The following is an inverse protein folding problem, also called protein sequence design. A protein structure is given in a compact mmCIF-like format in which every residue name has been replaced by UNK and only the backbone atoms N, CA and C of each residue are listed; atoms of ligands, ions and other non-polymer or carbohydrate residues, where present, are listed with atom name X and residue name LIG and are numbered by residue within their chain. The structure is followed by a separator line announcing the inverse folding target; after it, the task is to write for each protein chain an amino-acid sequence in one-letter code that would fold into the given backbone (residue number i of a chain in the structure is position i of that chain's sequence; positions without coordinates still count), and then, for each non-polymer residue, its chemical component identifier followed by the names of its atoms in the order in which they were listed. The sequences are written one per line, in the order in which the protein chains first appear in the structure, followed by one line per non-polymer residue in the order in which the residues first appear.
data_IF_083393769960
#
_entry.id   IF_083393769960
#
_cell.length_a   1.000
_cell.length_b   1.000
_cell.length_c   1.000
_cell.angle_alpha   90.00
_cell.angle_beta   90.00
_cell.angle_gamma   90.00
#
_symmetry.space_group_name_H-M   'P 1'
#
loop_
_entity.id
_entity.type
_entity.pdbx_description
1 polymer ?
#
# COMPACT_ATOMS: atom_id res chain seq x y z
N UNK A 1 15.65 41.21 -73.64
CA UNK A 1 15.17 41.60 -72.34
C UNK A 1 14.58 40.95 -71.84
N UNK A 2 14.91 40.19 -70.78
CA UNK A 2 14.25 38.31 -70.05
C UNK A 2 13.77 38.82 -69.00
N UNK A 3 12.31 39.35 -68.82
CA UNK A 3 12.12 39.12 -67.13
C UNK A 3 12.08 37.66 -66.58
N UNK A 4 12.69 38.20 -65.17
CA UNK A 4 12.56 37.60 -64.05
C UNK A 4 11.32 37.72 -63.36
N UNK A 5 10.87 36.71 -63.02
CA UNK A 5 9.72 36.09 -61.76
C UNK A 5 10.00 35.60 -60.91
N UNK A 6 9.95 36.76 -60.00
CA UNK A 6 10.36 36.35 -58.72
C UNK A 6 8.95 35.89 -57.71
N UNK A 7 9.44 34.27 -57.57
CA UNK A 7 8.27 33.51 -57.14
C UNK A 7 8.49 33.76 -55.35
N UNK A 8 7.17 34.71 -54.66
CA UNK A 8 7.58 34.45 -53.21
C UNK A 8 6.74 32.89 -52.71
N UNK A 9 7.21 32.55 -52.00
CA UNK A 9 6.87 31.49 -51.36
C UNK A 9 5.85 31.93 -49.56
N UNK A 10 4.92 31.87 -49.52
CA UNK A 10 4.61 32.42 -48.10
C UNK A 10 4.28 31.13 -47.58
N UNK A 11 5.15 30.60 -46.76
CA UNK A 11 5.68 29.71 -45.59
C UNK A 11 4.24 29.92 -44.51
N UNK A 12 3.25 29.43 -44.43
CA UNK A 12 1.90 29.68 -43.29
C UNK A 12 2.82 28.43 -42.11
N UNK A 13 3.23 28.73 -40.99
CA UNK A 13 3.91 28.10 -39.85
C UNK A 13 2.40 28.10 -39.18
N UNK A 14 1.85 27.01 -39.36
CA UNK A 14 0.91 26.50 -38.05
C UNK A 14 1.14 25.93 -37.09
N UNK A 15 1.40 26.88 -35.78
CA UNK A 15 2.04 26.30 -34.58
C UNK A 15 0.32 25.57 -33.77
N UNK A 16 0.83 24.37 -33.60
CA UNK A 16 0.12 23.49 -33.19
C UNK A 16 0.34 24.08 -31.42
N UNK A 17 -0.14 24.82 -30.66
CA UNK A 17 -0.59 24.77 -29.28
C UNK A 17 -1.22 23.40 -28.86
N UNK A 18 -0.39 22.58 -28.29
CA UNK A 18 -0.23 21.70 -27.18
C UNK A 18 -0.83 21.98 -25.68
N UNK A 19 -1.98 22.11 -25.59
CA UNK A 19 -3.03 22.24 -24.48
C UNK A 19 -2.24 20.84 -23.29
N UNK A 20 -1.44 21.34 -22.74
CA UNK A 20 -1.14 20.75 -21.80
C UNK A 20 -2.72 20.52 -20.50
N UNK A 21 -3.53 19.48 -20.54
CA UNK A 21 -4.47 20.01 -19.42
C UNK A 21 -4.14 19.49 -17.91
N UNK A 22 -4.08 20.50 -17.45
CA UNK A 22 -3.44 19.98 -16.14
C UNK A 22 -4.26 18.75 -15.30
N UNK A 23 -3.98 17.95 -15.21
CA UNK A 23 -4.19 16.95 -14.26
C UNK A 23 -4.97 17.00 -13.18
N UNK A 24 -5.78 16.73 -13.03
CA UNK A 24 -6.81 17.31 -11.98
C UNK A 24 -6.03 16.70 -10.63
N UNK A 25 -5.74 17.65 -9.36
CA UNK A 25 -4.99 17.20 -8.21
C UNK A 25 -6.29 16.10 -7.60
N UNK A 26 -5.47 14.49 -7.08
CA UNK A 26 -6.36 14.04 -6.82
C UNK A 26 -6.92 14.23 -5.42
N UNK A 27 -8.33 13.90 -4.82
CA UNK A 27 -8.46 14.54 -3.44
C UNK A 27 -9.34 13.33 -2.91
N UNK A 28 -8.90 13.53 -1.30
CA UNK A 28 -9.64 12.45 -0.53
C UNK A 28 -10.82 13.52 0.23
N UNK A 29 -11.77 12.95 0.59
CA UNK A 29 -12.70 13.51 1.34
C UNK A 29 -13.53 12.38 2.22
N UNK A 30 -13.25 12.74 3.56
CA UNK A 30 -13.32 11.47 4.83
C UNK A 30 -14.73 11.78 5.16
N UNK A 31 -15.68 10.46 4.67
CA UNK A 31 -17.10 10.55 4.72
C UNK A 31 -17.85 9.70 6.14
N UNK A 32 -16.80 9.09 6.65
CA UNK A 32 -17.11 8.27 7.32
C UNK A 32 -15.82 7.66 8.59
N UNK A 33 -15.98 7.73 9.88
CA UNK A 33 -15.25 7.40 10.55
C UNK A 33 -15.64 5.95 11.89
N UNK A 34 -14.97 4.92 12.20
CA UNK A 34 -15.51 4.45 12.98
C UNK A 34 -14.43 4.30 14.04
N UNK A 35 -14.91 4.38 15.26
CA UNK A 35 -13.41 4.10 16.59
C UNK A 35 -13.36 2.73 16.88
N UNK A 36 -12.55 1.74 16.75
CA UNK A 36 -12.46 0.37 16.52
C UNK A 36 -10.67 0.16 16.68
N UNK A 37 -10.47 -0.26 18.27
CA UNK A 37 -9.19 -0.57 18.72
C UNK A 37 -8.23 -0.90 18.06
N UNK A 38 -9.19 -2.74 17.29
CA UNK A 38 -8.52 -3.69 16.75
C UNK A 38 -8.15 -2.80 15.03
N UNK A 39 -7.87 -1.47 14.72
CA UNK A 39 -7.14 -0.54 13.65
C UNK A 39 -6.07 0.14 14.16
N UNK A 40 -4.86 -0.78 14.22
CA UNK A 40 -4.16 -0.77 14.65
C UNK A 40 -2.88 -0.40 13.52
N UNK A 41 -2.74 -1.75 12.96
CA UNK A 41 -2.17 -1.83 11.87
C UNK A 41 -2.45 -1.99 10.27
N UNK A 42 -3.85 -2.24 10.08
CA UNK A 42 -4.11 -1.89 8.60
C UNK A 42 -5.82 -2.08 8.85
N UNK A 43 -6.21 -1.73 7.74
CA UNK A 43 -7.88 -2.08 7.16
C UNK A 43 -7.87 -2.85 5.84
N UNK A 44 -8.35 -4.17 5.78
CA UNK A 44 -8.83 -4.73 4.30
C UNK A 44 -10.38 -4.11 4.39
N UNK A 45 -10.37 -4.37 2.86
CA UNK A 45 -12.18 -4.28 2.98
C UNK A 45 -12.59 -4.91 1.66
N UNK A 46 -13.74 -5.95 1.44
CA UNK A 46 -14.25 -6.26 0.74
C UNK A 46 -15.60 -5.59 -0.11
N UNK A 47 -16.86 -6.27 -0.48
CA UNK A 47 -17.85 -6.11 -1.19
C UNK A 47 -18.79 -5.49 0.29
N UNK A 48 -18.74 -6.09 0.95
CA UNK A 48 -20.11 -5.97 1.93
C UNK A 48 -19.48 -5.66 3.80
N UNK A 49 -18.03 -5.97 3.88
CA UNK A 49 -17.40 -5.76 5.12
C UNK A 49 -15.47 -5.19 5.13
N UNK A 50 -15.63 -4.49 6.12
CA UNK A 50 -14.30 -4.01 6.38
C UNK A 50 -13.40 -5.08 7.35
N UNK A 51 -11.96 -5.23 7.22
CA UNK A 51 -11.23 -6.14 8.03
C UNK A 51 -10.04 -5.36 8.76
N UNK A 52 -10.63 -4.68 10.17
CA UNK A 52 -9.30 -3.87 11.09
C UNK A 52 -8.98 -4.61 11.37
N UNK A 53 -6.76 -4.62 11.77
CA UNK A 53 -5.92 -5.31 11.76
C UNK A 53 -5.30 -4.96 12.75
N UNK A 54 -4.90 -5.89 13.94
CA UNK A 54 -3.85 -5.59 14.49
C UNK A 54 -2.77 -6.73 14.84
N UNK A 55 -1.84 -6.60 15.53
CA UNK A 55 -0.42 -7.31 15.53
C UNK A 55 -1.12 -8.77 15.69
N UNK A 56 -1.77 -9.13 16.36
CA UNK A 56 -2.49 -10.73 16.35
C UNK A 56 -3.73 -10.82 16.05
N UNK A 57 -4.15 -9.48 15.75
CA UNK A 57 -6.22 -9.67 15.61
C UNK A 57 -6.63 -9.54 13.94
N UNK A 58 -7.81 -10.02 13.29
CA UNK A 58 -8.15 -9.70 12.40
C UNK A 58 -9.44 -9.42 13.15
N UNK A 59 -10.31 -8.24 13.25
CA UNK A 59 -11.68 -8.05 13.42
C UNK A 59 -12.48 -7.98 11.93
N UNK A 60 -14.05 -8.14 11.63
CA UNK A 60 -14.55 -7.78 10.90
C UNK A 60 -15.70 -7.52 11.09
N UNK A 61 -16.39 -6.22 10.41
CA UNK A 61 -17.75 -5.04 10.52
C UNK A 61 -18.46 -5.09 9.25
N UNK A 62 -19.33 -4.75 9.55
CA UNK A 62 -20.17 -4.43 7.96
C UNK A 62 -19.74 -2.73 7.64
N UNK A 63 -19.96 -2.50 6.23
CA UNK A 63 -19.66 -1.07 6.11
C UNK A 63 -20.46 -0.17 6.86
N UNK A 64 -21.21 -0.41 7.15
CA UNK A 64 -22.12 0.55 8.47
C UNK A 64 -21.52 0.66 9.89
N UNK A 65 -20.41 -0.12 10.08
CA UNK A 65 -20.03 -0.18 11.43
C UNK A 65 -20.18 -1.01 12.34
N UNK A 66 -21.23 -2.26 11.88
CA UNK A 66 -22.00 -3.12 12.47
C UNK A 66 -20.45 -4.03 13.21
N UNK A 67 -20.33 -4.37 14.23
CA UNK A 67 -19.24 -5.31 14.42
C UNK A 67 -20.13 -6.93 13.77
N UNK A 68 -19.23 -7.84 13.71
CA UNK A 68 -19.55 -9.19 13.00
C UNK A 68 -18.75 -10.39 13.47
N UNK A 69 -17.40 -10.11 13.79
CA UNK A 69 -16.50 -10.92 14.65
C UNK A 69 -15.36 -10.38 14.91
N UNK A 70 -14.35 -11.40 15.18
CA UNK A 70 -13.31 -10.98 15.86
C UNK A 70 -12.26 -12.15 16.35
N UNK A 71 -11.19 -12.55 15.25
CA UNK A 71 -10.59 -13.86 16.23
C UNK A 71 -8.64 -13.22 16.48
N UNK A 72 -8.37 -13.75 17.43
CA UNK A 72 -6.88 -13.36 17.47
C UNK A 72 -6.01 -14.56 17.19
N UNK A 73 -5.05 -14.63 17.09
CA UNK A 73 -4.05 -15.78 16.44
C UNK A 73 -2.84 -15.83 16.93
N UNK A 74 -2.94 -15.48 18.22
CA UNK A 74 -1.67 -15.47 19.20
C UNK A 74 -1.09 -16.92 19.52
N UNK A 75 -2.46 -17.70 19.52
CA UNK A 75 -2.28 -18.99 19.66
C UNK A 75 -1.40 -19.85 19.03
N UNK A 76 -1.51 -19.48 17.45
CA UNK A 76 -0.48 -20.15 16.42
C UNK A 76 0.54 -19.92 15.69
N UNK A 77 0.91 -18.82 16.76
CA UNK A 77 2.53 -18.24 16.64
C UNK A 77 2.35 -16.71 16.13
N UNK A 78 1.11 -16.35 15.51
CA UNK A 78 0.90 -15.17 15.05
C UNK A 78 1.82 -13.64 15.61
N UNK A 79 2.31 -13.23 15.39
CA UNK A 79 3.18 -12.01 16.78
C UNK A 79 3.24 -10.40 15.99
N UNK A 80 3.18 -10.04 14.71
CA UNK A 80 2.93 -9.15 14.15
C UNK A 80 2.58 -8.91 12.58
N UNK A 81 1.12 -9.19 12.23
CA UNK A 81 0.27 -8.64 11.07
C UNK A 81 0.31 -7.08 10.82
N UNK A 82 0.62 -7.41 9.42
CA UNK A 82 0.71 -5.49 9.22
C UNK A 82 -0.39 -4.52 7.91
N UNK A 83 -0.95 -5.82 7.24
CA UNK A 83 -1.90 -6.04 6.04
C UNK A 83 -2.86 -6.10 5.84
N UNK A 84 -4.08 -6.21 5.08
CA UNK A 84 -4.83 -7.21 4.68
C UNK A 84 -5.42 -6.94 3.60
N UNK A 85 -5.03 -7.66 2.22
CA UNK A 85 -5.65 -7.53 1.19
C UNK A 85 -6.59 -8.15 0.77
N UNK A 86 -7.91 -8.34 0.44
CA UNK A 86 -9.49 -9.15 0.27
C UNK A 86 -9.57 -9.01 -0.85
N UNK A 87 -9.30 -10.78 -1.23
CA UNK A 87 -9.45 -10.84 -2.74
C UNK A 87 -9.89 -12.67 -2.72
N UNK A 88 -11.05 -12.51 -3.65
CA UNK A 88 -11.75 -13.52 -3.88
C UNK A 88 -12.14 -14.51 -2.31
N UNK A 89 -12.95 -13.78 -1.58
CA UNK A 89 -13.26 -14.37 -0.01
C UNK A 89 -11.89 -14.80 0.60
N UNK A 90 -11.10 -14.56 0.23
CA UNK A 90 -9.74 -14.89 1.29
C UNK A 90 -8.75 -13.50 1.80
N UNK A 91 -8.33 -13.08 3.14
CA UNK A 91 -7.56 -12.40 3.36
C UNK A 91 -6.27 -12.39 3.37
N UNK A 92 -5.69 -11.61 2.99
CA UNK A 92 -3.85 -11.91 2.55
C UNK A 92 -3.11 -11.23 3.84
N UNK A 93 -2.34 -11.50 4.56
CA UNK A 93 -1.81 -10.39 5.46
C UNK A 93 -0.20 -10.60 4.55
N UNK A 94 0.56 -9.38 5.42
CA UNK A 94 1.88 -9.59 5.66
C UNK A 94 1.89 -10.08 7.06
N UNK A 95 2.57 -10.81 7.55
CA UNK A 95 3.05 -11.31 8.57
C UNK A 95 4.87 -10.94 8.89
N UNK A 96 5.53 -10.71 9.88
CA UNK A 96 7.21 -10.44 10.02
C UNK A 96 7.10 -10.76 11.70
N UNK A 97 8.63 -11.09 11.79
CA UNK A 97 8.72 -10.57 13.59
C UNK A 97 9.11 -9.66 13.51
N UNK A 98 8.53 -8.44 13.44
CA UNK A 98 9.30 -6.89 13.88
C UNK A 98 8.99 -6.80 15.31
N UNK A 99 9.80 -6.28 16.33
CA UNK A 99 11.04 -5.66 15.99
C UNK A 99 12.19 -6.70 16.00
N UNK A 100 11.61 -8.32 16.08
CA UNK A 100 12.68 -8.92 15.95
C UNK A 100 14.11 -9.04 15.21
N UNK A 101 14.97 -9.83 15.34
CA UNK A 101 16.52 -9.87 14.25
C UNK A 101 16.64 -11.24 14.52
N UNK A 102 17.16 -11.55 13.46
CA UNK A 102 17.24 -11.34 11.88
C UNK A 102 15.03 -11.25 11.98
N UNK A 103 15.30 -10.31 10.95
CA UNK A 103 13.88 -10.33 10.68
C UNK A 103 13.55 -11.39 9.42
N UNK A 104 12.25 -11.73 9.72
CA UNK A 104 11.92 -12.67 9.07
C UNK A 104 10.33 -12.46 8.71
N UNK A 105 9.44 -12.85 7.51
CA UNK A 105 8.40 -12.52 7.17
C UNK A 105 7.45 -13.77 6.29
N UNK A 106 6.29 -13.57 6.76
CA UNK A 106 5.38 -14.98 5.47
C UNK A 106 4.17 -14.05 5.35
N UNK A 107 3.71 -15.00 4.46
CA UNK A 107 2.52 -14.37 4.36
C UNK A 107 1.08 -15.26 4.53
N UNK A 108 0.57 -14.70 5.52
CA UNK A 108 -0.58 -15.14 6.21
C UNK A 108 -1.87 -15.42 5.37
N UNK A 109 -3.14 -16.32 5.00
CA UNK A 109 -3.94 -16.53 4.47
C UNK A 109 -4.82 -17.22 5.13
N UNK A 110 -6.28 -16.27 5.47
CA UNK A 110 -7.46 -16.49 6.40
C UNK A 110 -8.97 -16.17 5.22
N UNK A 111 -9.58 -16.83 6.14
CA UNK A 111 -10.91 -17.14 4.90
C UNK A 111 -11.89 -15.69 5.24
N UNK A 112 -12.45 -15.55 4.51
CA UNK A 112 -12.66 -13.57 5.21
C UNK A 112 -14.10 -14.11 5.30
N UNK A 113 -14.77 -15.10 5.28
CA UNK A 113 -16.15 -15.32 6.16
C UNK A 113 -16.24 -15.52 7.21
N UNK A 114 -15.21 -16.70 7.68
CA UNK A 114 -14.84 -17.41 9.29
C UNK A 114 -13.78 -16.69 9.77
N UNK A 115 -12.97 -16.23 9.42
CA UNK A 115 -12.24 -15.88 9.73
C UNK A 115 -10.84 -16.48 10.50
N UNK A 116 -11.33 -17.91 9.87
CA UNK A 116 -10.27 -19.21 9.87
C UNK A 116 -9.08 -19.13 9.42
N UNK A 117 -7.46 -19.38 9.85
CA UNK A 117 -6.47 -19.19 9.27
C UNK A 117 -6.23 -20.59 8.59
N UNK A 118 -6.33 -20.65 7.00
CA UNK A 118 -6.36 -21.74 5.99
C UNK A 118 -4.92 -21.73 5.49
N UNK A 119 -3.66 -20.69 5.49
CA UNK A 119 -2.69 -21.05 5.06
C UNK A 119 -1.53 -20.37 5.26
N UNK A 120 -0.15 -20.31 5.39
CA UNK A 120 1.14 -19.78 5.55
C UNK A 120 1.86 -19.66 4.60
N UNK A 121 2.67 -19.16 3.94
CA UNK A 121 4.10 -19.08 3.31
C UNK A 121 5.25 -17.99 3.59
N UNK A 122 5.84 -19.21 4.38
CA UNK A 122 7.09 -18.98 4.74
C UNK A 122 8.02 -17.61 3.44
N UNK A 123 8.33 -16.63 3.69
CA UNK A 123 9.30 -15.95 3.12
C UNK A 123 11.11 -16.01 3.89
N UNK A 124 11.19 -16.06 4.97
CA UNK A 124 12.00 -16.62 5.49
C UNK A 124 13.01 -15.53 6.05
N UNK A 125 13.97 -15.23 6.07
CA UNK A 125 15.25 -14.24 6.25
C UNK A 125 15.49 -13.33 4.96
N UNK A 126 14.65 -12.57 4.11
CA UNK A 126 14.92 -12.29 3.23
C UNK A 126 14.30 -10.98 3.08
N UNK A 127 15.04 -9.77 2.37
CA UNK A 127 14.95 -8.29 2.22
C UNK A 127 14.14 -7.17 2.85
N UNK A 128 13.82 -7.85 4.25
CA UNK A 128 13.42 -7.02 5.18
C UNK A 128 11.96 -7.65 5.76
N UNK A 129 10.98 -6.60 6.82
CA UNK A 129 10.00 -6.84 7.28
C UNK A 129 9.16 -6.86 6.34
N UNK A 130 7.99 -7.37 6.31
CA UNK A 130 6.94 -7.22 4.79
C UNK A 130 6.13 -6.96 5.49
N UNK A 131 5.54 -5.74 4.70
CA UNK A 131 4.57 -4.54 5.76
C UNK A 131 3.63 -4.79 5.18
N UNK A 132 3.25 -4.69 3.89
CA UNK A 132 2.10 -5.05 2.68
C UNK A 132 1.77 -6.06 1.91
N UNK A 133 0.85 -6.49 1.51
CA UNK A 133 0.51 -7.02 -0.10
C UNK A 133 -1.14 -6.66 -0.52
N UNK A 134 -0.78 -6.24 -1.93
CA UNK A 134 -2.05 -6.10 -2.44
C UNK A 134 -2.08 -6.49 -4.25
N UNK A 135 -3.16 -6.87 -4.46
CA UNK A 135 -3.09 -7.67 -6.18
C UNK A 135 -3.01 -6.76 -7.09
N UNK A 136 -2.43 -6.49 -8.14
CA UNK A 136 -2.56 -5.88 -9.50
C UNK A 136 -2.91 -7.06 -10.75
N UNK A 137 -3.50 -6.75 -11.52
CA UNK A 137 -3.96 -8.07 -12.65
C UNK A 137 -3.59 -9.39 -12.15
N UNK A 138 -3.99 -9.50 -11.24
CA UNK A 138 -3.94 -11.33 -10.91
C UNK A 138 -2.54 -11.62 -10.29
N UNK A 139 -1.63 -10.54 -10.34
CA UNK A 139 -0.14 -10.46 -9.32
C UNK A 139 -0.04 -9.83 -8.20
N UNK A 140 0.51 -10.61 -7.33
CA UNK A 140 0.83 -9.88 -5.83
C UNK A 140 2.02 -8.80 -6.02
N UNK A 141 2.08 -7.88 -5.12
CA UNK A 141 2.92 -6.88 -4.69
C UNK A 141 3.62 -6.70 -3.41
N UNK A 142 4.24 -6.74 -2.86
CA UNK A 142 4.59 -5.96 -1.50
C UNK A 142 5.67 -5.82 -0.89
N UNK A 143 5.92 -4.82 -0.16
CA UNK A 143 7.25 -4.08 0.41
C UNK A 143 7.55 -4.85 1.32
N UNK A 144 8.98 -5.12 1.73
CA UNK A 144 9.70 -5.21 2.60
C UNK A 144 10.54 -4.28 3.05
N UNK A 145 10.23 -3.63 4.30
CA UNK A 145 10.65 -2.53 4.86
C UNK A 145 12.24 -2.82 5.57
N UNK A 146 12.65 -2.15 5.09
CA UNK A 146 13.96 -2.33 6.21
C UNK A 146 13.95 -0.76 7.41
N UNK A 147 14.84 -0.72 8.51
CA UNK A 147 14.85 0.27 9.48
C UNK A 147 15.75 1.42 9.86
N UNK A 148 15.89 2.55 10.16
CA UNK A 148 16.92 3.37 11.07
C UNK A 148 17.22 3.09 11.77
N UNK A 149 16.52 2.19 12.46
CA UNK A 149 16.31 2.07 14.29
C UNK A 149 16.78 0.78 14.32
N UNK A 150 17.05 0.43 15.88
CA UNK A 150 17.80 -0.85 16.57
C UNK A 150 16.41 -1.70 16.56
N UNK A 151 16.75 -3.01 15.79
CA UNK A 151 16.65 -4.29 15.97
C UNK A 151 16.37 -4.87 17.71
N UNK A 152 15.74 -6.07 17.87
CA UNK A 152 15.68 -6.73 18.77
C UNK A 152 16.10 -8.56 18.72
N UNK A 153 16.87 -9.12 19.62
CA UNK A 153 16.97 -10.11 19.88
C UNK A 153 15.87 -10.54 21.00
N UNK A 154 15.49 -12.06 20.16
CA UNK A 154 14.71 -13.02 21.25
C UNK A 154 15.04 -13.10 22.32
N UNK A 155 16.06 -12.43 23.30
CA UNK A 155 16.59 -12.34 24.14
C UNK A 155 15.94 -11.20 25.05
N UNK A 156 15.50 -10.10 24.17
CA UNK A 156 15.22 -8.59 24.34
C UNK A 156 16.20 -7.63 24.24
N UNK A 157 17.50 -7.93 23.84
CA UNK A 157 18.87 -7.30 23.65
C UNK A 157 18.50 -6.53 22.64
N UNK A 158 18.65 -5.19 22.71
CA UNK A 158 19.14 -4.27 21.66
C UNK A 158 20.12 -4.60 20.16
N UNK A 159 20.17 -4.33 19.09
CA UNK A 159 21.04 -4.52 18.19
C UNK A 159 20.87 -3.23 17.15
N UNK A 160 21.89 -3.42 16.76
CA UNK A 160 21.91 -2.08 15.41
C UNK A 160 21.58 -3.12 13.96
N UNK A 161 21.10 -2.87 13.05
CA UNK A 161 20.46 -3.73 12.60
C UNK A 161 21.63 -3.49 11.42
N UNK A 162 22.14 -4.94 11.19
CA UNK A 162 23.49 -4.92 9.72
C UNK A 162 23.00 -5.14 8.81
N UNK A 163 21.46 -4.96 8.44
CA UNK A 163 20.61 -5.25 7.35
C UNK A 163 20.92 -4.08 6.45
N UNK A 164 21.20 -2.63 6.58
CA UNK A 164 21.45 -1.32 6.38
C UNK A 164 20.18 -0.54 6.68
N UNK A 165 19.79 0.60 6.34
CA UNK A 165 18.86 1.57 6.22
C UNK A 165 17.61 1.32 5.82
N UNK A 166 16.39 2.24 6.00
CA UNK A 166 15.45 2.41 5.30
C UNK A 166 16.02 2.33 3.83
N UNK A 167 16.89 2.69 3.55
CA UNK A 167 16.98 3.08 1.98
C UNK A 167 17.07 1.77 1.34
N UNK A 168 17.21 0.45 2.14
CA UNK A 168 17.20 -1.13 1.35
C UNK A 168 15.35 -1.34 1.41
N UNK A 169 14.59 -0.29 1.68
CA UNK A 169 13.46 -0.70 1.37
C UNK A 169 13.13 -0.87 0.02
N UNK A 170 12.63 -2.23 -0.61
CA UNK A 170 11.95 -2.47 -1.68
C UNK A 170 10.82 -3.32 -2.06
N UNK A 171 9.86 -2.75 -2.98
CA UNK A 171 8.78 -2.96 -3.52
C UNK A 171 8.72 -4.58 -4.18
N UNK A 172 8.25 -5.52 -4.44
CA UNK A 172 8.42 -6.56 -4.81
C UNK A 172 6.63 -7.03 -5.75
N UNK A 173 6.97 -7.60 -7.01
CA UNK A 173 6.43 -8.37 -7.47
C UNK A 173 6.54 -10.33 -7.38
N UNK A 174 5.75 -10.51 -6.87
CA UNK A 174 5.57 -11.97 -7.06
C UNK A 174 4.98 -13.14 -8.20
N UNK A 175 5.69 -14.21 -8.22
CA UNK A 175 4.60 -15.26 -8.86
C UNK A 175 3.44 -15.61 -7.85
N UNK A 176 3.02 -16.93 -8.74
CA UNK A 176 1.89 -17.91 -8.27
C UNK A 176 2.69 -18.55 -7.01
N UNK A 177 4.06 -18.54 -6.99
CA UNK A 177 4.52 -19.68 -5.86
C UNK A 177 5.22 -18.79 -4.70
N UNK A 178 5.10 -17.66 -4.76
CA UNK A 178 5.73 -16.33 -3.72
C UNK A 178 7.15 -15.90 -4.05
N UNK A 179 7.84 -16.56 -5.40
CA UNK A 179 8.92 -16.01 -5.89
C UNK A 179 8.70 -14.86 -6.10
N UNK A 180 9.94 -13.80 -5.54
CA UNK A 180 10.09 -12.46 -6.00
C UNK A 180 10.69 -12.41 -8.23
N UNK A 181 9.66 -11.93 -8.53
CA UNK A 181 10.09 -11.76 -10.26
C UNK A 181 10.29 -10.49 -10.59
N UNK A 182 10.44 -9.79 -10.19
CA UNK A 182 10.87 -8.05 -10.21
C UNK A 182 10.75 -7.34 -9.18
N UNK A 183 11.48 -5.97 -8.72
CA UNK A 183 11.34 -5.41 -7.22
C UNK A 183 12.48 -3.86 -7.81
N UNK A 184 11.49 -3.17 -6.90
CA UNK A 184 12.07 -1.61 -7.33
C UNK A 184 12.30 -1.14 -5.91
N UNK A 185 13.19 0.00 -6.04
CA UNK A 185 13.76 0.55 -4.65
C UNK A 185 12.93 2.20 -4.39
N UNK A 186 13.09 2.40 -3.30
CA UNK A 186 11.88 3.72 -2.82
C UNK A 186 12.80 4.99 -3.53
N UNK A 187 12.19 5.97 -3.65
CA UNK A 187 13.01 7.70 -3.77
C UNK A 187 13.58 7.59 -2.54
N UNK A 188 15.20 8.25 -2.81
CA UNK A 188 15.57 8.63 -0.91
C UNK A 188 14.22 9.38 -0.44
N UNK A 189 13.99 10.51 -1.68
CA UNK A 189 13.50 11.56 -0.79
C UNK A 189 12.15 11.51 -0.55
N UNK A 190 11.31 10.19 -0.60
CA UNK A 190 10.01 9.50 -0.32
C UNK A 190 10.35 9.10 1.27
N UNK A 191 11.61 8.10 1.46
CA UNK A 191 11.88 7.20 2.10
C UNK A 191 12.65 8.46 3.57
N UNK A 192 13.06 9.86 3.32
CA UNK A 192 13.36 10.38 3.91
C UNK A 192 12.17 11.21 5.28
N UNK A 193 11.18 11.24 4.48
CA UNK A 193 9.62 12.23 5.02
C UNK A 193 9.06 10.69 6.03
N UNK A 194 9.56 9.73 6.21
CA UNK A 194 9.10 8.52 6.87
C UNK A 194 10.16 8.56 8.26
N UNK A 195 10.90 9.29 8.09
CA UNK A 195 12.02 9.58 9.26
C UNK A 195 13.30 8.17 9.24
N UNK A 196 12.99 7.59 10.69
CA UNK A 196 13.68 6.39 11.13
C UNK A 196 12.64 4.88 10.98
N UNK A 197 11.77 5.09 10.34
CA UNK A 197 11.11 4.00 10.01
C UNK A 197 11.16 3.89 8.65
N UNK A 198 9.61 3.41 8.06
CA UNK A 198 9.55 2.93 6.68
C UNK A 198 8.26 3.13 5.79
N UNK A 199 8.02 2.51 4.49
CA UNK A 199 7.14 2.03 4.14
C UNK A 199 5.94 1.28 4.65
N UNK A 200 4.76 1.48 5.04
CA UNK A 200 4.16 0.73 6.22
C UNK A 200 2.62 0.13 5.73
N UNK A 201 2.26 0.76 4.33
CA UNK A 201 0.83 0.44 3.70
C UNK A 201 0.92 0.86 2.11
N UNK A 202 0.24 0.19 1.84
CA UNK A 202 -0.03 0.18 0.16
C UNK A 202 -1.11 -0.44 -0.64
N UNK A 203 -1.75 -0.39 -1.43
CA UNK A 203 -2.56 -0.21 -1.90
C UNK A 203 -2.96 -0.15 -3.09
N UNK A 204 -3.52 -0.85 -4.75
CA UNK A 204 -3.24 -0.44 -6.03
C UNK A 204 -4.61 0.18 -6.14
N UNK A 205 -4.91 1.61 -6.82
CA UNK A 205 -6.32 1.98 -6.64
C UNK A 205 -6.71 1.67 -8.42
N UNK A 206 -7.55 2.36 -7.98
CA UNK A 206 -9.11 2.05 -9.35
C UNK A 206 -8.38 2.63 -10.38
N UNK A 207 -7.39 3.47 -10.67
CA UNK A 207 -6.57 4.13 -11.93
C UNK A 207 -5.30 3.30 -12.26
N UNK A 208 -4.89 1.56 -11.43
CA UNK A 208 -4.25 1.23 -11.25
C UNK A 208 -2.71 1.45 -11.44
N UNK A 209 -2.60 2.77 -10.32
CA UNK A 209 -1.56 3.41 -9.56
C UNK A 209 -1.41 2.65 -8.06
N UNK A 210 0.11 2.31 -7.56
CA UNK A 210 0.21 2.11 -6.43
C UNK A 210 -0.24 3.61 -5.83
N UNK A 211 -0.70 2.90 -4.40
CA UNK A 211 -0.90 4.60 -3.66
C UNK A 211 -0.06 3.97 -1.99
N UNK A 212 0.95 4.25 -1.62
CA UNK A 212 1.83 4.27 -0.45
C UNK A 212 1.08 5.40 0.60
N UNK A 213 1.41 4.68 2.05
CA UNK A 213 1.64 5.47 3.31
C UNK A 213 2.92 5.30 3.74
N UNK A 214 3.84 6.32 4.56
CA UNK A 214 4.25 5.63 5.67
C UNK A 214 4.03 5.34 7.12
N UNK A 215 4.79 5.46 7.87
CA UNK A 215 4.38 5.50 9.69
C UNK A 215 3.71 6.00 10.07
N UNK A 216 3.43 7.06 10.38
CA UNK A 216 2.90 8.66 11.18
C UNK A 216 2.42 9.53 9.98
N UNK A 217 3.06 10.03 8.62
CA UNK A 217 2.40 11.27 7.71
C UNK A 217 0.87 10.73 7.94
N UNK A 218 0.31 12.21 7.45
CA UNK A 218 -0.90 12.10 7.85
C UNK A 218 -1.16 12.42 5.92
N UNK A 219 -0.93 11.55 5.04
CA UNK A 219 -0.16 11.65 3.56
C UNK A 219 -0.23 10.58 2.87
N UNK A 220 -0.91 10.00 1.55
CA UNK A 220 -1.10 9.30 0.74
C UNK A 220 0.18 9.82 -0.51
N UNK A 221 0.93 8.77 -0.79
CA UNK A 221 1.70 9.02 -1.73
C UNK A 221 1.30 7.95 -3.19
N UNK A 222 0.98 9.19 -4.07
CA UNK A 222 0.43 7.73 -5.73
C UNK A 222 1.76 8.09 -6.10
N UNK A 223 2.25 6.46 -6.68
CA UNK A 223 3.42 5.94 -7.38
C UNK A 223 3.23 5.77 -8.67
N UNK A 224 3.92 5.69 -9.65
CA UNK A 224 4.29 5.46 -10.52
C UNK A 224 5.54 4.25 -10.90
N UNK A 225 5.28 3.06 -11.67
CA UNK A 225 6.37 2.05 -11.87
C UNK A 225 6.95 3.01 -13.18
N UNK A 226 8.52 2.89 -13.22
CA UNK A 226 9.73 3.12 -13.84
C UNK A 226 9.32 2.84 -15.41
N UNK A 227 9.64 3.85 -16.48
CA UNK A 227 9.50 3.18 -17.75
C UNK A 227 10.87 2.50 -17.59
N UNK A 228 12.27 2.56 -17.67
CA UNK A 228 12.94 1.92 -17.68
C UNK A 228 13.83 1.74 -15.98
N UNK A 229 14.62 1.03 -15.61
CA UNK A 229 14.77 1.23 -14.24
C UNK A 229 14.40 0.88 -13.29
N UNK A 230 14.72 0.76 -12.08
CA UNK A 230 14.43 0.12 -10.96
C UNK A 230 13.76 1.37 -9.47
N UNK A 231 14.00 2.54 -9.89
CA UNK A 231 13.09 3.34 -9.08
C UNK A 231 12.43 3.61 -9.50
N UNK A 232 10.68 3.80 -8.17
CA UNK A 232 9.69 4.09 -8.18
C UNK A 232 9.65 5.74 -8.80
N UNK A 233 8.27 6.40 -9.32
CA UNK A 233 8.38 7.63 -9.23
C UNK A 233 7.16 8.01 -8.21
N UNK A 234 7.46 9.03 -7.60
CA UNK A 234 6.22 9.72 -6.59
C UNK A 234 5.41 10.87 -7.70
N UNK A 235 4.38 10.33 -8.14
CA UNK A 235 3.19 11.46 -9.13
C UNK A 235 2.87 12.57 -8.29
N UNK A 236 2.15 12.09 -6.53
CA UNK A 236 1.88 12.63 -6.20
C UNK A 236 2.07 12.50 -4.46
N UNK A 237 1.90 13.55 -3.85
CA UNK A 237 1.75 13.39 -2.37
C UNK A 237 -0.10 13.64 -1.88
N UNK A 238 -0.64 13.48 -1.72
CA UNK A 238 -2.15 13.77 -1.18
C UNK A 238 -2.10 13.85 0.12
N UNK A 239 -2.40 14.98 0.88
CA UNK A 239 -2.98 14.83 2.23
C UNK A 239 -3.72 14.00 2.46
N UNK A 240 -3.85 13.58 3.73
CA UNK A 240 -5.08 12.58 4.05
C UNK A 240 -5.11 12.48 5.63
N UNK A 241 -6.53 12.65 6.42
CA UNK A 241 -7.06 12.52 7.52
C UNK A 241 -6.45 10.63 8.24
N UNK A 242 -5.18 10.42 7.93
CA UNK A 242 -4.87 8.79 8.47
C UNK A 242 -3.44 9.45 9.56
N UNK A 243 -3.07 8.11 10.06
CA UNK A 243 -1.47 7.98 10.46
C UNK A 243 -1.09 6.89 10.06
N UNK A 244 -0.55 7.36 9.14
CA UNK A 244 0.55 5.99 8.28
C UNK A 244 -0.53 4.64 8.09
N UNK A 245 0.40 4.01 8.11
CA UNK A 245 0.33 2.34 8.01
C UNK A 245 -1.03 1.70 6.99
N UNK A 246 -1.46 0.25 7.20
CA UNK A 246 -2.23 0.04 6.19
C UNK A 246 -3.36 0.79 5.39
N UNK A 247 -3.47 1.08 4.32
CA UNK A 247 -4.92 1.25 3.68
C UNK A 247 -5.24 0.07 2.59
N UNK A 248 -6.53 0.11 2.03
CA UNK A 248 -7.13 -0.65 1.08
C UNK A 248 -8.16 0.08 0.24
N UNK A 249 -7.99 -0.14 -0.94
CA UNK A 249 -8.84 0.39 -1.99
C UNK A 249 -10.03 -0.55 -2.20
N UNK A 250 -11.46 -0.02 -1.79
CA UNK A 250 -12.81 -0.97 -1.93
C UNK A 250 -12.49 -1.24 -3.62
N UNK A 251 -12.84 -2.66 -4.06
CA UNK A 251 -12.42 -2.65 -5.34
C UNK A 251 -13.98 -3.00 -5.59
N UNK A 252 -14.61 -3.11 -4.81
CA UNK A 252 -16.36 -2.91 -5.20
C UNK A 252 -17.07 -1.40 -5.30
N UNK A 253 -16.28 -0.48 -4.44
CA UNK A 253 -16.85 1.13 -4.91
C UNK A 253 -15.44 1.84 -5.01
N UNK A 254 -15.85 1.46 -6.52
CA UNK A 254 -14.22 2.44 -7.22
C UNK A 254 -14.28 3.95 -6.43
N UNK A 255 -13.19 4.60 -5.89
CA UNK A 255 -12.85 5.69 -5.85
C UNK A 255 -13.26 6.18 -4.21
N UNK A 256 -13.48 4.80 -3.44
CA UNK A 256 -13.69 4.80 -1.97
C UNK A 256 -12.19 3.91 -1.44
N UNK A 257 -11.19 4.91 -0.60
CA UNK A 257 -10.49 4.02 0.05
C UNK A 257 -10.78 3.98 1.43
N UNK A 258 -10.18 2.89 2.44
CA UNK A 258 -10.07 2.71 3.55
C UNK A 258 -8.63 3.29 4.66
N UNK A 259 -8.73 3.98 4.97
CA UNK A 259 -7.60 3.61 6.16
C UNK A 259 -7.60 4.04 7.61
N UNK A 260 -6.07 4.06 8.22
CA UNK A 260 -6.43 3.93 10.03
C UNK A 260 -5.90 5.52 10.36
N UNK A 261 -6.08 6.07 11.96
CA UNK A 261 -5.93 6.85 12.72
C UNK A 261 -5.31 5.77 13.87
N UNK A 262 -4.24 5.41 14.21
CA UNK A 262 -3.95 4.86 15.04
C UNK A 262 -3.97 6.21 16.53
N UNK A 263 -4.13 5.92 17.63
CA UNK A 263 -3.90 6.57 18.79
C UNK A 263 -2.42 6.09 18.86
N UNK A 264 -1.77 7.82 19.43
CA UNK A 264 -0.67 7.51 20.15
C UNK A 264 -0.70 6.49 21.74
N UNK A 265 0.63 6.46 22.03
CA UNK A 265 0.89 6.26 23.48
C UNK A 265 0.24 6.66 24.27
N UNK A 266 0.26 8.22 24.34
CA UNK A 266 -0.20 9.38 25.24
C UNK A 266 -1.96 9.11 25.38
N UNK A 267 -2.34 9.22 23.83
CA UNK A 267 -3.86 9.63 23.58
C UNK A 267 -4.23 7.73 24.17
N UNK A 268 -4.11 6.49 23.68
CA UNK A 268 -3.93 5.39 24.38
C UNK A 268 -4.73 4.78 25.45
N UNK A 269 -3.77 5.96 26.56
CA UNK A 269 -3.33 5.80 27.80
C UNK A 269 -4.36 6.63 28.57
N UNK A 270 -4.79 7.83 27.41
CA UNK A 270 -6.16 8.82 27.52
C UNK A 270 -7.32 8.04 27.31
N UNK A 271 -7.50 6.65 26.74
CA UNK A 271 -8.73 6.11 26.93
C UNK A 271 -9.30 6.06 25.10
N UNK A 272 -8.77 6.95 23.96
CA UNK A 272 -8.63 7.47 23.05
C UNK A 272 -8.11 5.79 21.98
N UNK A 273 -9.26 5.64 21.27
CA UNK A 273 -9.22 4.07 20.43
C UNK A 273 -8.79 4.61 19.25
N UNK A 274 -7.90 3.70 18.39
CA UNK A 274 -7.79 3.90 16.89
C UNK A 274 -8.63 3.82 16.13
N UNK A 275 -8.72 4.49 14.97
CA UNK A 275 -9.84 4.13 14.04
C UNK A 275 -9.92 3.97 12.94
N UNK A 276 -11.15 2.94 12.40
CA UNK A 276 -11.16 3.55 10.61
C UNK A 276 -11.56 4.16 10.20
N UNK A 277 -11.42 4.77 8.76
CA UNK A 277 -11.31 6.08 8.45
C UNK A 277 -12.17 6.17 6.84
N UNK A 278 -12.89 6.30 6.17
CA UNK A 278 -13.57 6.09 4.97
C UNK A 278 -13.01 7.18 4.29
N UNK A 279 -12.63 7.46 3.14
CA UNK A 279 -12.72 8.63 2.24
C UNK A 279 -13.14 8.06 0.80
N UNK A 280 -13.99 9.21 0.19
CA UNK A 280 -14.51 9.19 -1.08
C UNK A 280 -13.50 10.09 -2.03
N UNK A 281 -12.65 9.87 -2.98
CA UNK A 281 -12.17 10.39 -3.99
C UNK A 281 -12.16 10.54 -5.41
N UNK A 282 -11.67 11.21 -5.84
CA UNK A 282 -11.87 11.74 -7.50
C UNK A 282 -10.95 10.66 -8.76
N UNK A 283 -10.32 9.52 -7.72
CA UNK A 283 -9.64 8.75 -8.22
C UNK A 283 -11.07 7.87 -9.35
N UNK A 284 -10.38 7.55 -10.65
CA UNK A 284 -11.31 7.16 -11.39
C UNK A 284 -10.89 5.39 -11.62
N UNK A 285 -11.74 4.90 -12.72
CA UNK A 285 -10.82 3.54 -12.98
C UNK A 285 -10.85 4.03 -14.72
N UNK A 286 -9.19 3.90 -14.95
CA UNK A 286 -8.58 3.58 -16.30
C UNK A 286 -9.33 2.59 -16.79
N UNK A 287 -9.85 3.38 -18.37
CA UNK A 287 -9.99 2.36 -18.85
C UNK A 287 -8.70 1.04 -19.46
N UNK A 288 -8.93 -0.16 -19.63
CA UNK A 288 -7.68 -0.97 -19.89
C UNK A 288 -7.22 -0.56 -21.20
N UNK A 289 -6.25 0.22 -21.42
CA UNK A 289 -5.82 -0.24 -22.99
C UNK A 289 -6.11 -1.34 -23.98
N UNK A 290 -6.45 -1.13 -25.21
CA UNK A 290 -7.06 -2.67 -25.90
C UNK A 290 -6.06 -3.51 -25.76
N UNK A 291 -4.72 -2.74 -25.94
CA UNK A 291 -3.52 -3.97 -25.93
C UNK A 291 -3.32 -4.85 -24.84
N UNK A 292 -3.45 -4.31 -23.73
CA UNK A 292 -3.85 -5.26 -22.29
C UNK A 292 -4.73 -6.50 -22.16
N UNK A 293 -5.73 -6.61 -23.62
CA UNK A 293 -6.14 -7.85 -23.63
C UNK A 293 -5.37 -8.98 -23.93
N UNK A 294 -3.96 -8.60 -24.74
CA UNK A 294 -3.70 -9.84 -25.43
C UNK A 294 -1.92 -10.02 -24.72
N UNK A 295 -1.62 -8.88 -23.64
CA UNK A 295 -0.80 -10.24 -22.61
C UNK A 295 -1.41 -11.39 -22.10
N UNK A 296 -0.59 -12.26 -22.61
CA UNK A 296 -0.59 -13.68 -22.21
C UNK A 296 -0.53 -13.61 -21.12
N UNK A 297 -0.68 -14.29 -20.25
CA UNK A 297 -0.48 -14.69 -18.39
C UNK A 297 0.62 -15.95 -18.89
N UNK A 298 1.68 -15.17 -18.29
CA UNK A 298 2.89 -16.82 -19.00
C UNK A 298 2.83 -17.74 -17.96
#
# INVERSE_FOLDING_TARGET
MKQAITRVALICSVLFGTAATAAAQTTFTQVAEFSIDDANQAVGVDREHFYPVNDTVIAKYKKDGTFVARRDYADIGIIHLDSAAVINGRIYTSHSNYRFFPMTSSIEVFDADTLEHIGSHSIGIRLGSLTWLDQLDGQFYGTFANYDRTGRLPDGTNVDLPYGTKYNTTLVKFDKNWQVLEGWIFPVALLDKFEEMSNSGGSFGPDGRLYLTGHDPAEVYKIRFPRAGSILEVEETIPANIRGQGIAWDRSSPGTLYGIIRATGDEANAGVLNKVVVFKTNVRKQPRPWWAAFEINP
#
